data_IF_920545712391
#
_entry.id   IF_920545712391
#
_cell.length_a   1.000
_cell.length_b   1.000
_cell.length_c   1.000
_cell.angle_alpha   90.00
_cell.angle_beta   90.00
_cell.angle_gamma   90.00
#
_symmetry.space_group_name_H-M   'P 1'
#
loop_
_entity.id
_entity.type
_entity.pdbx_description
1 polymer ?
#
# COMPACT_ATOMS: atom_id res chain seq x y z
N UNK A 1 -15.18 -8.97 9.40
CA UNK A 1 -14.19 -7.68 8.64
C UNK A 1 -14.69 -5.99 8.38
N UNK A 2 -15.64 -6.37 7.01
CA UNK A 2 -16.20 -5.03 6.46
C UNK A 2 -16.77 -4.36 7.02
N UNK A 3 -17.64 -4.70 7.55
CA UNK A 3 -18.82 -3.88 8.84
C UNK A 3 -17.78 -3.31 9.39
N UNK A 4 -17.21 -3.71 10.20
CA UNK A 4 -16.00 -2.73 11.32
C UNK A 4 -15.78 -1.53 10.87
N UNK A 5 -15.17 -1.65 9.38
CA UNK A 5 -14.60 -0.29 8.69
C UNK A 5 -15.22 0.06 7.88
N UNK A 6 -16.63 0.03 7.75
CA UNK A 6 -17.36 0.25 6.69
C UNK A 6 -17.43 1.72 6.80
N UNK A 7 -16.80 2.67 6.02
CA UNK A 7 -17.05 3.63 5.87
C UNK A 7 -17.37 4.49 4.93
N UNK A 8 -18.67 3.73 4.81
CA UNK A 8 -19.86 4.11 3.13
C UNK A 8 -20.46 5.69 3.91
N UNK A 9 -20.85 5.48 5.11
CA UNK A 9 -21.70 6.73 6.11
C UNK A 9 -20.86 7.85 5.56
N UNK A 10 -19.44 7.97 5.01
CA UNK A 10 -18.31 9.06 5.38
C UNK A 10 -18.77 9.61 4.24
N UNK A 11 -19.10 9.17 2.95
CA UNK A 11 -19.70 9.65 1.94
C UNK A 11 -20.73 10.53 1.86
N UNK A 12 -21.40 10.25 3.08
CA UNK A 12 -22.66 11.38 2.99
C UNK A 12 -22.12 12.64 3.38
N UNK A 13 -21.39 13.16 4.04
CA UNK A 13 -20.94 14.23 4.32
C UNK A 13 -19.23 14.76 3.45
N UNK A 14 -18.43 14.07 3.11
CA UNK A 14 -17.17 13.97 2.17
C UNK A 14 -16.89 13.25 1.17
N UNK A 15 -18.27 13.72 0.52
CA UNK A 15 -18.01 13.35 -0.76
C UNK A 15 -17.17 13.24 -2.30
N UNK A 16 -16.26 14.55 -1.78
CA UNK A 16 -14.72 15.03 -3.13
C UNK A 16 -14.14 14.22 -2.43
N UNK A 17 -13.83 14.19 -0.99
CA UNK A 17 -12.51 13.29 -0.32
C UNK A 17 -12.89 11.55 -0.66
N UNK A 18 -14.24 10.79 -0.68
CA UNK A 18 -14.58 9.47 -0.97
C UNK A 18 -14.41 9.61 -2.33
N UNK A 19 -14.84 10.10 -3.47
CA UNK A 19 -14.33 9.87 -4.33
C UNK A 19 -13.14 9.90 -5.08
N UNK A 20 -12.35 10.93 -4.54
CA UNK A 20 -10.76 11.44 -4.54
C UNK A 20 -10.19 9.83 -4.13
N UNK A 21 -10.43 9.35 -2.96
CA UNK A 21 -9.99 7.88 -2.29
C UNK A 21 -10.44 6.88 -2.73
N UNK A 22 -12.01 6.98 -3.68
CA UNK A 22 -12.38 5.45 -4.45
C UNK A 22 -11.65 5.66 -5.65
N UNK A 23 -10.48 6.35 -6.38
CA UNK A 23 -9.91 6.34 -7.34
C UNK A 23 -8.46 5.46 -7.16
N UNK A 24 -8.04 5.68 -5.79
CA UNK A 24 -6.42 5.52 -5.58
C UNK A 24 -6.35 3.41 -5.13
N UNK A 25 -5.11 3.59 -5.51
CA UNK A 25 -5.11 2.19 -5.26
C UNK A 25 -5.42 1.73 -4.03
N UNK A 26 -5.18 2.37 -2.87
CA UNK A 26 -5.66 1.99 -1.47
C UNK A 26 -7.01 1.42 -0.89
N UNK A 27 -7.96 1.88 -2.31
CA UNK A 27 -9.48 0.92 -2.24
C UNK A 27 -9.43 0.38 -3.41
N UNK A 28 -8.36 -0.49 -4.13
CA UNK A 28 -8.65 -1.91 -4.31
C UNK A 28 -7.14 -2.48 -4.23
N UNK A 29 -7.04 -2.54 -2.32
CA UNK A 29 -5.48 -2.81 -2.05
C UNK A 29 -5.34 -4.17 -2.02
N UNK A 30 -6.78 -5.10 -2.28
CA UNK A 30 -6.88 -6.66 -1.94
C UNK A 30 -6.77 -6.98 -3.32
N UNK A 31 -7.91 -6.53 -4.09
CA UNK A 31 -8.01 -7.00 -5.32
C UNK A 31 -7.94 -6.68 -6.25
N UNK A 32 -8.08 -5.37 -6.30
CA UNK A 32 -7.54 -4.36 -8.06
C UNK A 32 -7.86 -4.77 -9.38
N UNK A 33 -6.37 -5.39 -9.93
CA UNK A 33 -6.77 -6.64 -11.06
C UNK A 33 -6.57 -8.01 -11.16
N UNK A 34 -7.01 -8.23 -9.04
CA UNK A 34 -7.02 -9.59 -8.90
C UNK A 34 -5.53 -10.18 -8.82
N UNK A 35 -4.20 -9.91 -9.03
CA UNK A 35 -3.12 -9.76 -8.62
C UNK A 35 -2.23 -9.96 -7.28
N UNK A 36 -3.29 -9.15 -6.63
CA UNK A 36 -2.88 -9.26 -5.22
C UNK A 36 -3.58 -10.22 -4.52
N UNK A 37 -4.53 -10.54 -4.66
CA UNK A 37 -5.38 -12.10 -4.50
C UNK A 37 -4.82 -13.01 -5.12
N UNK A 38 -4.07 -13.70 -6.05
CA UNK A 38 -3.73 -14.35 -6.82
C UNK A 38 -2.42 -14.53 -6.07
N UNK A 39 -1.20 -13.35 -5.71
CA UNK A 39 -0.06 -13.37 -5.04
C UNK A 39 -0.29 -13.85 -3.34
N UNK A 40 -1.75 -13.71 -2.83
CA UNK A 40 -1.80 -14.68 -1.11
C UNK A 40 -2.08 -15.32 -1.84
N UNK A 41 -2.99 -16.50 -2.75
CA UNK A 41 -2.82 -17.65 -2.78
C UNK A 41 -1.81 -18.19 -3.16
N UNK A 42 -0.98 -17.80 -4.01
CA UNK A 42 0.84 -18.53 -4.20
C UNK A 42 1.34 -18.13 -3.22
N UNK A 43 1.57 -17.08 -1.99
CA UNK A 43 2.27 -17.40 -0.67
C UNK A 43 1.64 -18.25 0.20
N UNK A 44 0.37 -19.24 0.20
CA UNK A 44 0.11 -19.88 0.45
C UNK A 44 0.16 -20.93 0.17
N UNK A 45 -0.02 -21.56 -0.97
CA UNK A 45 0.30 -22.82 -1.70
C UNK A 45 1.78 -23.37 -1.77
N UNK A 46 2.85 -22.35 -1.94
CA UNK A 46 4.07 -22.02 -2.71
C UNK A 46 4.92 -22.02 -1.86
N UNK A 47 4.71 -21.26 -0.54
CA UNK A 47 5.41 -20.75 0.41
C UNK A 47 4.73 -21.49 1.49
N UNK A 48 4.01 -20.52 2.45
CA UNK A 48 3.61 -21.31 3.76
C UNK A 48 3.29 -22.74 3.99
N UNK A 49 2.51 -23.43 2.69
CA UNK A 49 2.45 -25.34 3.02
C UNK A 49 3.79 -25.61 3.16
N UNK A 50 4.65 -25.33 2.15
CA UNK A 50 5.98 -26.06 2.22
C UNK A 50 6.96 -25.47 3.07
N UNK A 51 6.85 -24.28 3.75
CA UNK A 51 7.68 -24.21 4.60
C UNK A 51 7.62 -24.97 6.09
N UNK A 52 8.37 -25.86 6.40
CA UNK A 52 8.84 -26.65 7.63
C UNK A 52 8.02 -26.12 8.73
N UNK A 53 8.30 -24.70 9.32
CA UNK A 53 8.16 -24.66 10.40
C UNK A 53 6.68 -23.34 10.59
N UNK A 54 6.15 -23.86 9.21
CA UNK A 54 4.68 -22.80 9.09
C UNK A 54 4.11 -23.22 10.31
N UNK A 55 3.64 -24.49 10.42
CA UNK A 55 2.57 -25.11 10.55
C UNK A 55 1.22 -25.20 9.69
N UNK A 56 1.26 -24.50 8.68
CA UNK A 56 0.39 -24.66 7.82
C UNK A 56 0.67 -25.82 6.83
N UNK A 57 -0.43 -26.92 6.52
CA UNK A 57 -0.48 -27.72 5.46
C UNK A 57 -1.88 -27.73 4.59
N UNK A 58 -2.57 -27.48 5.03
CA UNK A 58 -3.89 -26.89 4.07
C UNK A 58 -4.31 -25.27 4.45
N UNK A 59 -5.36 -24.84 3.55
CA UNK A 59 -5.97 -23.54 3.60
C UNK A 59 -6.27 -23.01 5.35
N UNK A 60 -7.29 -24.09 5.58
CA UNK A 60 -7.86 -24.19 6.88
C UNK A 60 -6.86 -23.80 8.09
N UNK A 61 -5.15 -24.37 7.87
CA UNK A 61 -4.43 -24.01 9.36
C UNK A 61 -4.02 -22.32 9.54
N UNK A 62 -4.37 -21.83 7.94
CA UNK A 62 -4.02 -20.41 7.97
C UNK A 62 -4.56 -19.18 9.07
N UNK A 63 -3.97 -18.63 9.64
CA UNK A 63 -3.86 -17.69 11.00
C UNK A 63 -3.76 -16.12 10.31
N UNK A 64 -4.39 -15.42 11.52
CA UNK A 64 -4.28 -13.57 11.23
C UNK A 64 -2.10 -13.68 10.86
N UNK A 65 -1.69 -13.94 11.81
CA UNK A 65 -0.03 -13.83 11.63
C UNK A 65 0.61 -14.60 10.40
N UNK A 66 -0.38 -15.78 9.88
CA UNK A 66 0.69 -16.03 8.48
C UNK A 66 0.19 -15.37 7.13
N UNK A 67 -0.62 -14.52 7.55
CA UNK A 67 -1.42 -13.84 5.86
C UNK A 67 -0.37 -12.40 6.36
N UNK A 68 0.12 -12.12 7.18
CA UNK A 68 0.44 -10.58 7.42
C UNK A 68 1.72 -10.56 7.02
N UNK A 69 2.18 -11.35 6.37
CA UNK A 69 3.39 -11.15 5.22
C UNK A 69 2.70 -10.40 3.84
N UNK A 70 1.74 -10.45 3.64
CA UNK A 70 0.97 -9.73 2.58
C UNK A 70 0.08 -8.96 3.13
N UNK A 71 -0.97 -8.50 4.12
CA UNK A 71 -1.61 -7.92 4.91
C UNK A 71 -1.34 -6.75 5.76
N UNK A 72 -0.42 -6.81 5.97
CA UNK A 72 0.54 -5.87 7.09
C UNK A 72 0.39 -4.75 6.03
N UNK A 73 0.30 -4.88 4.55
CA UNK A 73 0.41 -3.23 4.07
C UNK A 73 -1.19 -3.84 2.95
N UNK A 74 -1.03 -4.38 2.99
CA UNK A 74 -3.00 -4.80 1.92
C UNK A 74 -4.14 -4.52 2.35
N UNK A 75 -3.86 -5.22 3.49
CA UNK A 75 -5.53 -5.07 4.88
C UNK A 75 -5.33 -5.08 6.10
N UNK A 76 -4.40 -3.89 6.78
CA UNK A 76 -4.02 -3.42 7.79
C UNK A 76 -4.78 -4.15 8.60
N UNK A 77 -6.19 -3.90 8.81
CA UNK A 77 -7.30 -4.24 9.51
C UNK A 77 -7.41 -5.76 9.98
N UNK A 78 -6.94 -6.63 8.90
CA UNK A 78 -6.93 -7.58 9.69
C UNK A 78 -6.63 -8.25 10.76
N UNK A 79 -5.61 -7.56 11.65
CA UNK A 79 -4.91 -7.79 12.76
C UNK A 79 -6.04 -8.07 13.76
N UNK A 80 -7.00 -7.22 13.36
CA UNK A 80 -8.01 -7.41 14.30
C UNK A 80 -9.17 -8.51 14.00
N UNK A 81 -9.21 -9.08 13.04
CA UNK A 81 -10.49 -10.28 12.70
C UNK A 81 -9.64 -11.75 13.60
N UNK A 82 -10.43 -12.24 13.80
CA UNK A 82 -10.65 -13.82 13.53
C UNK A 82 -9.74 -14.38 12.80
N UNK A 83 -9.19 -15.82 13.01
CA UNK A 83 -8.63 -16.33 11.80
C UNK A 83 -9.32 -16.81 10.95
N UNK A 84 -10.66 -17.19 10.92
CA UNK A 84 -11.83 -17.73 10.49
C UNK A 84 -11.54 -16.69 9.20
N UNK A 85 -11.53 -15.50 9.66
CA UNK A 85 -11.56 -14.22 8.18
C UNK A 85 -10.21 -14.59 7.64
N UNK A 86 -9.15 -14.75 7.75
CA UNK A 86 -7.60 -15.31 6.85
C UNK A 86 -8.03 -16.00 6.44
N UNK A 87 -8.70 -17.23 6.52
CA UNK A 87 -9.07 -18.30 5.81
C UNK A 87 -9.47 -18.09 4.87
N UNK A 88 -11.34 -17.83 5.16
CA UNK A 88 -12.10 -16.74 4.11
C UNK A 88 -11.27 -16.56 2.47
N UNK A 89 -10.43 -15.23 3.28
CA UNK A 89 -9.70 -14.66 2.47
C UNK A 89 -8.91 -16.01 1.59
N UNK A 90 -8.46 -16.38 2.02
CA UNK A 90 -7.02 -17.53 1.42
C UNK A 90 -7.53 -18.19 0.55
N UNK A 91 -9.08 -19.30 1.19
CA UNK A 91 -10.11 -19.79 -0.05
C UNK A 91 -10.27 -18.93 -0.83
N UNK A 92 -10.96 -17.76 -1.14
CA UNK A 92 -11.40 -17.00 -2.08
C UNK A 92 -10.26 -16.66 -3.04
N UNK A 93 -9.46 -16.81 -2.14
CA UNK A 93 -8.09 -16.35 -3.62
C UNK A 93 -7.55 -17.63 -4.08
N UNK A 94 -7.44 -18.56 -3.53
CA UNK A 94 -7.17 -19.90 -4.49
C UNK A 94 -8.20 -19.95 -5.13
N UNK A 95 -9.47 -20.20 -4.55
CA UNK A 95 -10.64 -20.30 -5.67
C UNK A 95 -10.86 -19.30 -6.83
N UNK A 96 -10.55 -17.76 -6.48
CA UNK A 96 -10.14 -16.74 -7.97
C UNK A 96 -9.41 -17.55 -8.91
N UNK A 97 -7.83 -18.03 -8.43
CA UNK A 97 -6.79 -18.48 -9.14
C UNK A 97 -6.86 -19.78 -9.71
N UNK A 98 -8.29 -20.66 -9.44
CA UNK A 98 -8.35 -21.74 -10.06
C UNK A 98 -8.83 -21.83 -11.38
N UNK A 99 -8.32 -22.31 -12.89
CA UNK A 99 -8.93 -22.98 -13.92
C UNK A 99 -10.57 -23.15 -14.47
N UNK A 100 -10.49 -24.28 -13.04
CA UNK A 100 -12.28 -24.33 -13.07
C UNK A 100 -13.32 -23.63 -12.48
N UNK A 101 -13.11 -22.42 -11.97
CA UNK A 101 -14.04 -21.53 -11.42
C UNK A 101 -14.50 -20.81 -12.39
N UNK A 102 -15.96 -20.59 -12.10
CA UNK A 102 -16.88 -20.35 -13.30
C UNK A 102 -17.07 -18.85 -13.20
N UNK A 103 -17.43 -18.33 -14.68
CA UNK A 103 -17.14 -16.70 -14.59
C UNK A 103 -18.10 -16.31 -13.53
N UNK A 104 -19.49 -16.54 -13.14
CA UNK A 104 -20.08 -15.93 -12.02
C UNK A 104 -19.82 -16.27 -10.47
N UNK A 105 -18.44 -17.15 -10.64
CA UNK A 105 -18.06 -17.49 -9.84
C UNK A 105 -16.84 -16.66 -8.97
N UNK A 106 -15.91 -15.98 -9.98
CA UNK A 106 -15.33 -15.15 -9.71
C UNK A 106 -15.88 -13.65 -9.45
N UNK A 107 -17.13 -13.54 -10.38
CA UNK A 107 -17.73 -11.88 -9.93
C UNK A 107 -18.05 -12.06 -8.60
N UNK A 108 -18.58 -13.10 -8.14
CA UNK A 108 -19.05 -13.12 -6.34
C UNK A 108 -17.53 -13.07 -5.44
N UNK A 109 -16.45 -14.11 -5.80
CA UNK A 109 -15.11 -13.52 -5.38
C UNK A 109 -14.79 -12.09 -5.13
N UNK A 110 -14.85 -11.71 -6.46
CA UNK A 110 -14.31 -10.19 -6.58
C UNK A 110 -15.19 -9.51 -6.07
N UNK A 111 -16.42 -9.40 -6.21
CA UNK A 111 -17.70 -8.77 -4.96
C UNK A 111 -17.08 -8.42 -4.01
N UNK A 112 -16.76 -9.98 -2.92
CA UNK A 112 -16.58 -9.94 -2.02
C UNK A 112 -14.68 -9.42 -1.52
N UNK A 113 -13.90 -9.97 -2.13
CA UNK A 113 -12.89 -9.33 -1.50
C UNK A 113 -12.81 -8.01 -1.70
N UNK A 114 -13.20 -7.27 -2.88
CA UNK A 114 -13.38 -5.53 -2.68
C UNK A 114 -14.79 -5.07 -1.62
N UNK A 115 -15.09 -5.91 -1.06
CA UNK A 115 -15.33 -5.34 0.30
C UNK A 115 -14.74 -4.91 1.18
N UNK A 116 -13.32 -5.51 0.83
CA UNK A 116 -12.61 -5.38 2.18
C UNK A 116 -11.28 -4.51 1.60
N UNK A 117 -11.17 -3.42 1.80
CA UNK A 117 -10.16 -2.65 0.87
C UNK A 117 -9.42 -1.48 2.44
N UNK A 118 -8.03 -1.24 2.11
CA UNK A 118 -7.79 -0.31 3.21
C UNK A 118 -8.75 1.94 3.06
N UNK A 119 -9.38 1.89 4.13
CA UNK A 119 -10.58 3.18 3.60
C UNK A 119 -10.01 4.29 4.63
N UNK A 120 -11.22 4.72 4.70
CA UNK A 120 -11.17 6.01 5.51
C UNK A 120 -10.57 5.69 6.76
N UNK A 121 -11.54 4.64 7.53
CA UNK A 121 -11.03 4.64 9.04
C UNK A 121 -10.25 3.59 9.10
N UNK A 122 -8.81 2.84 7.93
CA UNK A 122 -7.92 2.33 8.23
C UNK A 122 -6.65 3.52 9.19
N UNK A 123 -7.25 4.52 7.78
CA UNK A 123 -6.11 5.74 7.95
C UNK A 123 -6.75 6.56 9.24
N UNK A 124 -7.98 6.93 9.32
CA UNK A 124 -8.63 7.79 9.97
C UNK A 124 -8.94 6.97 11.73
N UNK A 125 -8.75 6.31 11.94
CA UNK A 125 -9.24 4.89 12.76
C UNK A 125 -7.51 4.02 13.58
N UNK A 126 -7.81 3.21 12.51
CA UNK A 126 -6.61 2.25 13.63
C UNK A 126 -5.21 2.67 13.47
N UNK A 127 -5.03 3.26 12.48
CA UNK A 127 -3.37 4.16 11.88
C UNK A 127 -2.98 5.35 12.45
N UNK A 128 -4.16 5.88 13.29
CA UNK A 128 -4.00 7.09 13.71
C UNK A 128 -3.13 7.94 14.86
N UNK A 129 -2.53 6.77 15.60
CA UNK A 129 -1.94 6.83 16.57
C UNK A 129 -0.49 6.05 16.40
N UNK A 130 0.47 6.08 16.13
CA UNK A 130 1.63 5.32 16.73
C UNK A 130 2.20 5.09 18.10
N UNK A 131 2.36 5.92 19.17
CA UNK A 131 2.90 6.27 19.91
C UNK A 131 1.79 5.64 21.20
N UNK A 132 1.04 4.42 21.01
CA UNK A 132 0.62 4.15 21.83
C UNK A 132 0.23 4.26 23.75
N UNK A 133 1.67 4.04 23.70
CA UNK A 133 1.58 4.63 25.31
C UNK A 133 1.74 5.51 26.00
N UNK A 134 1.85 6.62 24.60
CA UNK A 134 2.14 8.23 25.40
C UNK A 134 0.78 8.39 25.06
N UNK A 135 0.01 8.69 23.92
CA UNK A 135 -0.70 8.66 22.99
C UNK A 135 -2.17 8.09 23.25
N UNK A 136 -1.94 6.81 23.55
CA UNK A 136 -3.60 6.03 24.09
C UNK A 136 -3.53 4.88 22.77
N UNK A 137 -4.60 3.85 22.78
CA UNK A 137 -4.65 3.09 21.92
C UNK A 137 -5.77 4.01 21.13
N UNK A 138 -6.37 3.98 19.38
CA UNK A 138 -7.53 4.32 19.17
C UNK A 138 -8.41 3.93 19.36
N UNK A 139 -9.69 4.79 19.60
CA UNK A 139 -11.00 4.44 19.62
C UNK A 139 -12.23 4.14 18.74
N UNK A 140 -13.03 3.37 18.79
CA UNK A 140 -13.56 2.66 17.55
C UNK A 140 -14.96 3.56 17.14
N UNK A 141 -15.09 4.64 18.36
CA UNK A 141 -16.45 5.36 18.16
C UNK A 141 -15.88 6.96 17.82
N UNK A 142 -14.57 7.05 17.79
CA UNK A 142 -13.45 8.36 17.36
C UNK A 142 -12.87 8.18 15.89
N UNK A 143 -12.79 9.00 15.19
CA UNK A 143 -12.73 9.39 14.30
C UNK A 143 -11.53 10.51 14.31
N UNK A 144 -9.75 10.35 14.10
CA UNK A 144 -9.14 11.28 14.14
C UNK A 144 -9.01 12.10 12.98
N UNK A 145 -8.36 13.50 13.15
CA UNK A 145 -7.96 14.31 12.16
C UNK A 145 -6.72 15.27 12.86
N UNK A 146 -7.18 16.32 12.51
CA UNK A 146 -6.58 17.88 12.74
C UNK A 146 -7.31 18.26 13.55
N UNK A 147 -8.31 17.77 14.29
CA UNK A 147 -8.90 18.74 15.39
C UNK A 147 -9.62 18.08 16.38
N UNK A 148 -10.23 18.20 17.31
CA UNK A 148 -10.72 17.90 18.72
C UNK A 148 -11.96 18.33 18.55
N UNK A 149 -13.10 17.33 19.01
CA UNK A 149 -15.08 18.24 18.88
C UNK A 149 -15.68 16.88 19.18
N UNK A 150 -17.21 17.15 18.54
CA UNK A 150 -18.30 16.03 17.70
C UNK A 150 -17.73 16.19 16.57
N UNK A 151 -18.22 14.99 16.84
CA UNK A 151 -18.61 14.50 14.65
C UNK A 151 -19.76 13.99 15.01
N UNK A 152 -20.70 14.60 13.67
CA UNK A 152 -22.52 14.48 13.47
C UNK A 152 -22.57 13.04 13.23
N UNK A 153 -21.33 12.20 13.00
CA UNK A 153 -22.43 10.71 12.37
C UNK A 153 -21.99 10.08 14.17
N UNK A 154 -23.49 9.02 14.44
CA UNK A 154 -24.15 8.51 15.17
C UNK A 154 -22.94 7.25 15.81
N UNK A 155 -22.23 6.55 14.27
CA UNK A 155 -21.27 5.65 14.43
C UNK A 155 -20.32 6.43 14.79
N UNK A 156 -19.51 7.15 15.06
CA UNK A 156 -18.28 7.96 14.74
C UNK A 156 -18.67 9.65 15.46
N UNK A 157 -19.11 9.33 16.87
CA UNK A 157 -19.84 11.13 17.30
C UNK A 157 -18.61 11.44 17.62
N UNK A 158 -17.22 11.34 17.72
CA UNK A 158 -16.17 12.09 18.56
C UNK A 158 -15.27 12.34 17.34
N UNK A 159 -14.52 13.50 17.33
CA UNK A 159 -13.38 13.79 16.44
C UNK A 159 -12.22 13.95 17.78
N UNK A 160 -10.94 13.33 17.28
CA UNK A 160 -9.62 13.50 17.89
C UNK A 160 -8.68 14.01 17.39
N UNK A 161 -7.67 14.84 17.51
CA UNK A 161 -6.65 15.23 16.94
C UNK A 161 -5.90 13.89 16.69
N UNK A 162 -4.95 13.83 16.31
CA UNK A 162 -3.87 12.75 15.59
C UNK A 162 -2.69 13.58 15.59
N UNK A 163 -1.58 12.57 16.60
CA UNK A 163 -0.59 13.20 16.57
C UNK A 163 0.80 13.65 15.35
N UNK A 164 0.16 12.66 13.82
CA UNK A 164 0.91 11.77 13.36
C UNK A 164 0.22 11.95 11.63
N UNK A 165 -1.13 12.45 11.90
CA UNK A 165 -2.16 12.86 10.47
C UNK A 165 -1.60 13.81 9.27
N UNK A 166 -0.58 14.55 9.83
CA UNK A 166 0.22 14.91 9.31
C UNK A 166 1.58 14.66 8.69
N UNK A 167 2.30 13.86 9.40
CA UNK A 167 3.75 13.41 9.38
C UNK A 167 3.88 12.02 8.28
N UNK A 168 4.66 11.50 7.78
CA UNK A 168 4.88 10.90 7.32
C UNK A 168 5.31 9.51 7.66
N UNK A 169 5.44 9.26 9.17
CA UNK A 169 5.50 7.94 9.76
C UNK A 169 3.51 7.24 9.82
N UNK A 170 2.57 7.99 9.50
CA UNK A 170 1.48 7.53 8.86
C UNK A 170 2.02 6.27 7.81
N UNK A 171 1.81 6.80 6.99
CA UNK A 171 2.17 6.28 5.52
C UNK A 171 3.31 5.07 5.89
N UNK A 172 4.46 5.60 6.62
CA UNK A 172 5.23 4.35 6.89
C UNK A 172 5.11 3.50 7.53
N UNK A 173 3.92 2.98 8.36
CA UNK A 173 3.17 2.36 8.92
C UNK A 173 2.91 0.99 7.69
N UNK A 174 2.74 1.40 6.50
CA UNK A 174 2.59 -0.12 5.50
C UNK A 174 3.54 0.69 4.70
N UNK A 175 4.08 1.87 4.34
CA UNK A 175 5.23 1.73 3.21
C UNK A 175 6.65 1.69 3.81
N UNK A 176 6.90 1.11 5.14
CA UNK A 176 8.20 0.48 5.27
C UNK A 176 9.75 0.67 5.70
N UNK A 177 10.17 0.37 6.33
CA UNK A 177 11.36 0.64 6.47
C UNK A 177 12.21 -0.23 5.69
N UNK A 178 11.87 -1.03 5.30
CA UNK A 178 12.76 -2.42 5.35
C UNK A 178 12.43 -3.74 5.12
N UNK A 179 12.70 -5.09 5.28
CA UNK A 179 12.72 -6.03 5.97
C UNK A 179 11.24 -5.91 7.06
N UNK A 180 10.18 -6.52 6.81
CA UNK A 180 9.25 -6.99 7.94
C UNK A 180 9.88 -7.73 9.52
N UNK A 181 10.99 -7.23 10.16
CA UNK A 181 11.57 -8.16 10.93
C UNK A 181 10.60 -8.57 12.26
N UNK A 182 9.66 -7.63 11.99
CA UNK A 182 8.83 -7.77 13.13
C UNK A 182 7.33 -9.11 13.28
N UNK A 183 7.64 -9.70 12.12
CA UNK A 183 6.93 -10.58 11.96
C UNK A 183 7.96 -12.38 11.82
N UNK A 184 7.07 -13.24 12.33
CA UNK A 184 6.94 -14.56 12.18
C UNK A 184 8.05 -15.25 11.44
N UNK A 185 7.31 -14.37 10.05
CA UNK A 185 8.08 -14.39 9.03
C UNK A 185 8.39 -13.47 7.99
N UNK A 186 9.77 -12.70 8.01
CA UNK A 186 10.15 -11.50 7.62
C UNK A 186 9.82 -11.42 6.14
N UNK A 187 8.84 -10.51 5.61
CA UNK A 187 9.20 -10.18 4.30
C UNK A 187 9.69 -8.49 4.00
N UNK A 188 9.88 -8.96 2.32
CA UNK A 188 10.00 -6.90 2.04
C UNK A 188 9.21 -7.08 1.17
N UNK A 189 8.47 -6.39 0.84
CA UNK A 189 7.36 -5.98 -0.42
C UNK A 189 7.74 -4.11 -0.52
N UNK A 190 8.11 -3.18 0.35
CA UNK A 190 8.21 -2.16 0.07
C UNK A 190 9.57 -1.35 1.41
N UNK A 191 10.14 -0.76 0.63
CA UNK A 191 11.31 -0.02 1.69
C UNK A 191 10.75 1.19 1.33
N UNK A 192 9.79 2.14 1.07
CA UNK A 192 9.36 3.76 0.36
C UNK A 192 9.87 4.59 1.85
N UNK A 193 9.23 4.05 3.51
CA UNK A 193 9.62 5.18 4.39
C UNK A 193 10.82 4.47 4.92
N UNK A 194 11.56 3.54 4.37
CA UNK A 194 13.14 3.78 4.92
C UNK A 194 14.20 4.58 4.24
N UNK A 195 13.65 4.02 2.38
CA UNK A 195 14.44 5.10 2.28
C UNK A 195 14.50 6.47 1.73
N UNK A 196 13.39 6.98 2.43
CA UNK A 196 12.48 8.30 2.38
C UNK A 196 13.84 8.87 3.86
N UNK A 197 13.58 8.14 5.12
CA UNK A 197 14.17 8.22 6.34
C UNK A 197 15.65 8.52 5.64
N UNK A 198 15.92 7.54 5.57
CA UNK A 198 18.13 7.60 5.39
C UNK A 198 18.70 7.95 4.29
N UNK A 199 17.79 8.76 2.94
CA UNK A 199 18.56 9.09 1.79
C UNK A 199 17.55 10.66 1.88
N UNK A 200 16.52 10.54 1.49
CA UNK A 200 15.76 11.79 1.48
C UNK A 200 16.11 13.07 2.51
N UNK A 201 15.26 12.46 4.02
CA UNK A 201 15.71 13.26 5.21
C UNK A 201 16.89 13.59 5.33
N UNK A 202 17.78 12.59 5.52
CA UNK A 202 19.26 12.44 5.91
C UNK A 202 19.87 13.51 5.05
N UNK A 203 19.67 13.84 4.04
CA UNK A 203 20.20 14.55 2.77
C UNK A 203 19.21 15.66 3.42
N UNK A 204 18.58 16.14 4.25
CA UNK A 204 18.29 17.52 4.33
C UNK A 204 16.80 17.93 3.64
N UNK A 205 16.31 16.80 2.87
CA UNK A 205 14.96 16.66 2.25
C UNK A 205 13.92 16.85 3.14
N UNK A 206 12.49 18.32 3.29
CA UNK A 206 12.00 18.74 4.42
C UNK A 206 10.47 18.14 4.21
N UNK A 207 10.49 17.52 2.82
CA UNK A 207 8.61 17.37 2.21
C UNK A 207 8.17 16.06 2.98
N UNK A 208 6.93 15.97 3.71
CA UNK A 208 6.40 14.90 3.72
C UNK A 208 5.59 14.07 3.08
N UNK A 209 5.41 13.03 3.15
CA UNK A 209 4.55 11.94 2.28
C UNK A 209 3.43 12.64 1.43
N UNK A 210 2.52 13.46 2.61
CA UNK A 210 1.63 14.32 2.06
C UNK A 210 1.70 14.91 1.61
N UNK A 211 2.89 16.11 1.71
CA UNK A 211 2.79 17.53 0.68
C UNK A 211 3.28 16.79 -0.90
N UNK A 212 3.89 16.01 -0.92
CA UNK A 212 4.63 15.50 -2.31
C UNK A 212 2.77 14.55 -2.64
N UNK A 213 2.60 13.13 -2.19
CA UNK A 213 1.52 12.87 -2.84
C UNK A 213 0.14 13.06 -2.79
N UNK A 214 -0.25 14.67 -2.14
CA UNK A 214 -1.14 14.77 -1.86
C UNK A 214 -1.79 15.99 -2.26
N UNK A 215 -0.73 17.16 -1.42
CA UNK A 215 -0.50 18.29 -1.91
C UNK A 215 -0.53 19.02 -3.30
N UNK A 216 1.36 18.99 -3.36
CA UNK A 216 1.84 19.26 -4.45
C UNK A 216 1.32 18.41 -5.83
N UNK A 217 1.01 17.25 -5.81
CA UNK A 217 0.49 16.54 -6.82
C UNK A 217 -0.60 17.02 -7.29
N UNK A 218 -2.01 17.59 -5.88
CA UNK A 218 -3.09 18.22 -6.34
C UNK A 218 -3.87 17.12 -6.57
N UNK A 219 -3.22 16.05 -5.72
CA UNK A 219 -4.52 14.12 -5.79
C UNK A 219 -5.02 14.26 -4.78
N UNK A 220 -5.20 15.28 -3.77
CA UNK A 220 -5.54 14.60 -2.84
C UNK A 220 -5.58 13.17 -2.08
N UNK A 221 -6.79 12.41 -1.53
CA UNK A 221 -6.96 11.41 -1.68
C UNK A 221 -6.50 10.15 -1.97
N UNK A 222 -6.76 10.63 -3.63
CA UNK A 222 -5.89 9.80 -4.71
C UNK A 222 -5.03 8.86 -4.43
N UNK A 223 -4.01 10.07 -3.90
CA UNK A 223 -2.52 9.62 -3.76
C UNK A 223 -1.76 8.46 -4.79
N UNK A 224 -2.34 8.85 -6.21
CA UNK A 224 -1.19 7.82 -6.59
C UNK A 224 0.58 8.27 -7.16
N UNK A 225 1.21 7.02 -7.90
CA UNK A 225 1.98 7.08 -8.34
C UNK A 225 2.71 7.26 -9.55
N UNK A 226 3.29 6.04 -10.34
CA UNK A 226 3.15 5.49 -11.20
C UNK A 226 2.38 5.37 -12.53
N UNK A 227 0.84 5.28 -12.17
CA UNK A 227 0.11 5.21 -12.80
C UNK A 227 -0.57 6.27 -12.87
N UNK A 228 -0.05 7.53 -12.43
CA UNK A 228 -0.12 9.13 -12.96
C UNK A 228 0.85 9.45 -14.04
N UNK A 229 0.77 9.75 -15.11
CA UNK A 229 1.55 10.26 -15.90
C UNK A 229 2.29 11.06 -15.77
N UNK A 230 1.89 12.00 -15.34
CA UNK A 230 2.26 13.48 -14.72
C UNK A 230 3.33 13.46 -13.45
N UNK A 231 2.56 12.43 -12.81
CA UNK A 231 3.47 11.97 -11.10
C UNK A 231 4.78 11.51 -11.84
N UNK A 232 4.65 10.39 -12.98
CA UNK A 232 6.15 9.35 -12.79
C UNK A 232 7.09 10.41 -13.54
N UNK A 233 6.48 11.38 -14.39
CA UNK A 233 7.43 12.27 -15.24
C UNK A 233 8.00 13.71 -14.59
N UNK A 234 7.12 13.79 -12.96
CA UNK A 234 7.79 14.64 -11.69
C UNK A 234 8.90 13.75 -11.25
N UNK A 235 8.88 12.39 -11.41
CA UNK A 235 9.94 11.94 -10.02
C UNK A 235 11.22 11.61 -11.09
N UNK A 236 11.00 11.35 -12.02
CA UNK A 236 12.78 10.54 -13.19
C UNK A 236 13.10 11.86 -13.92
N UNK A 237 13.60 12.48 -13.75
CA UNK A 237 14.28 13.06 -15.10
C UNK A 237 15.27 12.60 -15.69
N UNK A 238 15.51 12.34 -17.44
CA UNK A 238 16.36 11.56 -17.93
C UNK A 238 16.48 12.02 -19.16
N UNK A 239 18.19 11.95 -19.71
CA UNK A 239 18.72 12.66 -20.52
C UNK A 239 19.43 11.95 -21.18
N UNK A 240 19.42 12.29 -22.30
CA UNK A 240 20.18 11.17 -23.85
C UNK A 240 20.95 12.48 -24.22
N UNK A 241 22.30 11.83 -24.18
CA UNK A 241 23.02 12.23 -25.47
C UNK A 241 24.12 11.66 -26.06
N UNK A 242 23.66 11.43 -27.75
CA UNK A 242 24.16 10.40 -28.56
C UNK A 242 25.39 11.44 -29.42
N UNK A 243 26.39 10.90 -29.69
CA UNK A 243 27.24 11.01 -30.66
C UNK A 243 27.75 9.71 -31.33
N UNK A 244 27.38 10.19 -33.02
CA UNK A 244 27.91 8.79 -33.67
C UNK A 244 29.00 9.83 -34.27
N UNK A 245 29.81 8.33 -34.78
CA UNK A 245 31.62 8.36 -35.15
C UNK A 245 31.83 7.19 -35.77
N UNK A 246 32.59 7.15 -36.13
CA UNK A 246 33.25 5.84 -36.65
C UNK A 246 34.62 5.55 -36.43
N UNK A 247 34.38 4.48 -35.94
CA UNK A 247 35.47 3.70 -35.59
C UNK A 247 36.39 3.08 -36.61
N UNK A 248 37.97 3.47 -35.80
CA UNK A 248 38.91 2.61 -37.23
C UNK A 248 39.46 1.11 -36.64
N UNK A 249 39.28 0.62 -36.23
CA UNK A 249 39.77 -0.83 -36.08
C UNK A 249 41.12 -1.09 -37.22
N UNK A 250 42.14 -0.21 -37.37
CA UNK A 250 42.93 -0.78 -37.88
C UNK A 250 43.00 -0.36 -39.48
N UNK A 251 42.21 -1.55 -40.51
CA UNK A 251 41.74 -0.99 -41.81
C UNK A 251 40.56 -1.25 -42.35
N UNK A 252 39.51 -1.38 -40.93
CA UNK A 252 38.25 -1.03 -40.92
C UNK A 252 37.80 -0.02 -40.13
N UNK A 253 37.12 0.80 -41.55
CA UNK A 253 36.36 1.93 -40.44
C UNK A 253 34.58 1.62 -40.02
N UNK A 254 34.10 1.24 -38.77
CA UNK A 254 33.40 0.79 -38.77
C UNK A 254 32.17 2.28 -37.99
N UNK A 255 30.92 2.52 -38.47
CA UNK A 255 29.79 3.51 -37.24
C UNK A 255 29.51 3.23 -36.55
N UNK A 256 30.00 4.13 -35.57
CA UNK A 256 29.33 3.14 -34.56
C UNK A 256 28.45 4.68 -33.16
N UNK A 257 27.78 4.67 -32.79
CA UNK A 257 27.32 5.49 -31.83
C UNK A 257 27.25 5.32 -30.33
N UNK A 258 28.51 6.59 -29.75
CA UNK A 258 28.17 6.45 -28.40
C UNK A 258 26.78 7.04 -28.00
N UNK A 259 26.37 6.46 -26.92
CA UNK A 259 24.97 6.82 -26.30
C UNK A 259 25.33 6.78 -25.00
N UNK A 260 25.12 8.07 -24.24
CA UNK A 260 25.24 8.40 -22.64
C UNK A 260 23.58 8.98 -22.56
N UNK A 261 23.17 8.23 -20.80
CA UNK A 261 22.33 7.90 -20.69
C UNK A 261 22.26 8.88 -18.93
N UNK A 262 21.77 9.34 -18.88
CA UNK A 262 21.73 10.40 -16.98
C UNK A 262 20.03 9.99 -16.79
N UNK A 263 19.88 9.89 -15.52
CA UNK A 263 18.70 9.47 -14.81
C UNK A 263 18.48 9.81 -13.56
N UNK A 264 18.14 11.35 -12.96
CA UNK A 264 17.80 11.47 -12.04
C UNK A 264 16.72 11.30 -11.26
N UNK A 265 17.43 10.68 -10.28
CA UNK A 265 15.51 10.60 -9.10
C UNK A 265 15.34 11.92 -8.30
N UNK A 266 14.11 12.04 -8.45
CA UNK A 266 13.36 13.52 -7.98
C UNK A 266 12.73 13.17 -6.69
N UNK A 267 12.20 12.24 -6.39
CA UNK A 267 11.27 11.54 -5.41
C UNK A 267 11.91 11.77 -4.47
N UNK A 268 11.55 11.42 -3.40
CA UNK A 268 11.89 11.69 -1.98
C UNK A 268 12.08 10.22 -1.53
N UNK A 269 12.85 9.14 -2.28
CA UNK A 269 12.54 7.67 -2.10
C UNK A 269 12.83 7.38 -2.56
N UNK A 270 13.44 5.85 -3.45
CA UNK A 270 13.94 5.52 -4.14
C UNK A 270 12.84 5.00 -5.16
N UNK A 271 13.47 4.70 -6.22
CA UNK A 271 12.24 4.52 -7.35
C UNK A 271 13.23 3.21 -8.28
N UNK A 272 12.63 1.87 -8.55
CA UNK A 272 10.85 1.26 -8.48
C UNK A 272 11.08 0.95 -6.61
N UNK A 273 10.02 1.61 -5.83
CA UNK A 273 9.98 1.10 -4.48
C UNK A 273 8.64 0.82 -4.38
N UNK A 274 8.26 -0.23 -3.20
CA UNK A 274 6.43 -0.70 -2.81
C UNK A 274 5.52 -0.67 -4.36
#
# INVERSE_FOLDING_TARGET
LAKMYDSSGCRQCHEQIYNEWDQSLHARSIFGTGRTALTVATTVKVGLMNWKHSGVKKPEDVKVKHVMVCFKCHLPQIAEATDDVAKEIVALSIKYGAKDTKPEENDRIEKKLSSININCLVCHQRNAITHKWVDGFPQKNEVYGSKDGSHVDAAHPVLKKSPIMSESILCGQCHGLGPNFELENPSQCGTLYGSYLWAYRAEGGQESCQECHMKKSKMGHNMQSYNDVGFGKSAVDFQVETLGYIWRDKAKMIPQTLVKVEMINRAGHAIPDG
#
